data_IF_877157195123
#
_entry.id   IF_877157195123
#
_cell.length_a   1.000
_cell.length_b   1.000
_cell.length_c   1.000
_cell.angle_alpha   90.00
_cell.angle_beta   90.00
_cell.angle_gamma   90.00
#
_symmetry.space_group_name_H-M   'P 1'
#
loop_
_entity.id
_entity.type
_entity.pdbx_description
1 polymer ?
#
# COMPACT_ATOMS: atom_id res chain seq x y z
N UNK A 1 1.65 8.14 -11.87
CA UNK A 1 1.83 6.72 -12.46
C UNK A 1 0.91 5.82 -11.38
N UNK A 2 0.28 5.00 -12.17
CA UNK A 2 -0.85 3.87 -11.65
C UNK A 2 0.08 3.26 -9.96
N UNK A 3 0.93 2.99 -10.61
CA UNK A 3 2.06 2.18 -9.55
C UNK A 3 2.12 3.15 -8.43
N UNK A 4 2.41 4.19 -8.34
CA UNK A 4 2.48 5.38 -7.42
C UNK A 4 1.34 6.15 -6.81
N UNK A 5 0.10 6.30 -7.44
CA UNK A 5 -1.15 6.18 -6.80
C UNK A 5 -1.37 5.18 -6.08
N UNK A 6 -1.58 3.46 -6.98
CA UNK A 6 -1.30 2.83 -5.70
C UNK A 6 -0.71 2.63 -4.39
N UNK A 7 0.41 2.68 -4.36
CA UNK A 7 1.61 2.92 -2.99
C UNK A 7 0.69 4.50 -2.10
N UNK A 8 -0.16 5.70 -2.81
CA UNK A 8 -0.65 6.06 -1.83
C UNK A 8 -2.13 6.33 -1.39
N UNK A 9 -2.51 5.17 -1.88
CA UNK A 9 -3.95 4.78 -1.64
C UNK A 9 -3.79 3.62 -0.91
N UNK A 10 -2.59 2.57 -0.86
CA UNK A 10 -2.55 1.94 0.19
C UNK A 10 -2.27 2.42 1.45
N UNK A 11 -1.42 3.73 1.49
CA UNK A 11 -0.95 4.47 2.93
C UNK A 11 -2.09 5.36 3.22
N UNK A 12 -2.99 5.40 2.54
CA UNK A 12 -4.18 5.98 3.43
C UNK A 12 -4.51 5.47 3.77
N UNK A 13 -5.36 4.13 3.35
CA UNK A 13 -6.38 3.08 4.21
C UNK A 13 -5.03 2.88 5.73
N UNK A 14 -3.66 2.68 5.55
CA UNK A 14 -3.23 2.65 6.88
C UNK A 14 -2.92 3.38 7.80
N UNK A 15 -3.42 4.79 7.28
CA UNK A 15 -3.37 6.21 8.28
C UNK A 15 -4.43 6.04 8.59
N UNK A 16 -5.64 6.28 7.54
CA UNK A 16 -6.76 5.96 8.40
C UNK A 16 -7.27 4.62 9.85
N UNK A 17 -7.13 4.04 9.51
CA UNK A 17 -6.97 2.54 9.98
C UNK A 17 -6.17 2.96 11.47
N UNK A 18 -4.95 3.56 11.35
CA UNK A 18 -4.48 3.95 12.74
C UNK A 18 -4.99 4.88 13.08
N UNK A 19 -5.58 5.78 12.76
CA UNK A 19 -6.34 6.97 12.76
C UNK A 19 -7.53 6.52 13.76
N UNK A 20 -8.50 5.39 13.29
CA UNK A 20 -9.57 5.05 14.05
C UNK A 20 -8.83 4.04 15.12
N UNK A 21 -8.08 3.78 15.01
CA UNK A 21 -7.52 3.24 16.47
C UNK A 21 -6.65 3.44 17.41
N UNK A 22 -6.61 5.30 17.04
CA UNK A 22 -5.79 6.10 18.08
C UNK A 22 -5.79 5.48 19.82
N UNK A 23 -7.42 5.93 19.59
CA UNK A 23 -7.74 5.53 21.17
C UNK A 23 -7.71 4.46 21.92
N UNK A 24 -7.62 3.56 21.35
CA UNK A 24 -6.81 1.83 21.52
C UNK A 24 -5.46 1.93 21.78
N UNK A 25 -4.65 2.76 21.28
CA UNK A 25 -3.37 2.67 21.00
C UNK A 25 -2.76 3.93 21.97
N UNK A 26 -3.45 4.63 22.64
CA UNK A 26 -3.28 5.77 23.68
C UNK A 26 -2.40 5.50 24.97
N UNK A 27 -2.82 4.08 25.33
CA UNK A 27 -2.05 3.46 26.60
C UNK A 27 -0.54 3.17 25.69
N UNK A 28 0.15 3.32 24.98
CA UNK A 28 1.27 2.59 24.32
C UNK A 28 2.01 3.65 24.26
N UNK A 29 3.50 3.14 24.75
CA UNK A 29 4.79 3.58 24.81
C UNK A 29 5.33 3.92 23.47
N UNK A 30 5.80 5.23 23.40
CA UNK A 30 6.13 5.88 22.01
C UNK A 30 7.05 4.74 20.96
N UNK A 31 7.60 3.39 21.86
CA UNK A 31 8.60 2.40 21.07
C UNK A 31 7.15 1.31 20.59
N UNK A 32 6.00 1.35 21.44
CA UNK A 32 5.37 0.12 20.55
C UNK A 32 4.68 0.53 19.58
N UNK A 33 4.24 2.00 19.78
CA UNK A 33 3.74 3.24 18.58
C UNK A 33 4.24 2.87 17.28
N UNK A 34 5.66 3.06 17.42
CA UNK A 34 6.08 2.84 16.20
C UNK A 34 6.38 1.26 15.99
N UNK A 35 6.63 0.27 16.50
CA UNK A 35 6.98 -0.90 16.27
C UNK A 35 5.47 -1.42 15.76
N UNK A 36 4.21 -0.62 15.42
CA UNK A 36 3.14 -0.95 15.31
C UNK A 36 2.70 -0.19 13.72
N UNK A 37 3.58 0.92 13.86
CA UNK A 37 3.79 1.42 12.33
C UNK A 37 4.40 0.84 11.37
N UNK A 38 5.59 0.21 12.12
CA UNK A 38 6.52 -0.16 10.71
C UNK A 38 5.61 -1.78 10.81
N UNK A 39 5.29 -2.68 11.54
CA UNK A 39 4.18 -3.87 11.16
C UNK A 39 3.38 -3.28 10.30
N UNK A 40 2.49 -2.27 10.31
CA UNK A 40 1.51 -1.63 9.29
C UNK A 40 1.94 -1.74 8.23
N UNK A 41 2.94 -0.89 8.00
CA UNK A 41 3.28 -0.82 6.90
C UNK A 41 4.73 -1.49 6.21
N UNK A 42 4.99 -2.57 7.02
CA UNK A 42 5.72 -3.96 6.15
C UNK A 42 4.66 -4.78 5.39
N UNK A 43 3.53 -4.62 6.24
CA UNK A 43 2.44 -5.56 5.57
C UNK A 43 1.46 -5.21 4.24
N UNK A 44 1.30 -3.71 4.11
CA UNK A 44 1.42 -2.86 3.07
C UNK A 44 2.34 -3.39 2.12
N UNK A 45 3.33 -2.87 2.20
CA UNK A 45 4.96 -3.30 1.21
C UNK A 45 5.06 -4.83 1.12
N UNK A 46 4.69 -5.66 1.92
CA UNK A 46 4.64 -7.20 0.89
C UNK A 46 3.50 -7.21 0.13
N UNK A 47 2.48 -6.97 0.63
CA UNK A 47 1.07 -6.83 -0.49
C UNK A 47 1.40 -6.30 -1.58
N UNK A 48 1.62 -5.07 -1.41
CA UNK A 48 2.27 -4.48 -3.12
C UNK A 48 3.14 -4.50 -4.16
N UNK A 49 4.15 -5.50 -3.20
CA UNK A 49 5.64 -5.90 -4.08
C UNK A 49 5.12 -6.96 -4.71
N UNK A 50 4.63 -7.82 -4.49
CA UNK A 50 3.66 -8.89 -6.16
C UNK A 50 3.55 -8.02 -7.01
N UNK A 51 2.45 -7.44 -6.93
CA UNK A 51 1.97 -6.87 -8.30
C UNK A 51 2.77 -5.87 -8.91
N UNK A 52 3.83 -4.97 -8.38
CA UNK A 52 4.59 -4.30 -8.44
C UNK A 52 5.46 -4.89 -9.40
N UNK A 53 6.30 -6.19 -8.99
CA UNK A 53 7.14 -6.83 -9.82
C UNK A 53 6.27 -6.92 -10.83
N UNK A 54 5.42 -7.63 -10.86
CA UNK A 54 4.49 -8.62 -12.05
C UNK A 54 4.30 -7.34 -13.33
N UNK A 55 4.14 -6.26 -12.77
CA UNK A 55 4.06 -5.10 -13.45
C UNK A 55 5.50 -4.78 -14.50
N UNK A 56 6.01 -4.63 -13.65
CA UNK A 56 7.60 -3.99 -13.77
C UNK A 56 8.82 -5.43 -14.69
N UNK A 57 8.21 -6.42 -14.35
CA UNK A 57 8.85 -7.46 -15.35
C UNK A 57 8.14 -7.21 -16.49
N UNK A 58 7.43 -6.90 -17.18
CA UNK A 58 6.38 -7.11 -18.42
C UNK A 58 6.92 -5.65 -18.83
N UNK A 59 7.47 -4.29 -18.79
CA UNK A 59 7.38 -3.21 -18.83
C UNK A 59 7.96 -2.77 -20.21
N UNK A 60 7.21 -1.76 -20.78
CA UNK A 60 7.22 -1.78 -22.08
C UNK A 60 6.65 -2.83 -23.08
N UNK A 61 5.24 -3.77 -22.74
CA UNK A 61 5.10 -4.30 -23.53
C UNK A 61 3.72 -4.35 -23.43
N UNK A 62 2.76 -4.75 -24.59
CA UNK A 62 1.75 -4.56 -24.23
C UNK A 62 0.40 -5.10 -23.33
N UNK A 63 1.16 -6.27 -22.80
CA UNK A 63 0.47 -6.89 -21.53
C UNK A 63 0.89 -6.12 -20.42
N UNK A 64 2.22 -5.27 -20.27
CA UNK A 64 2.61 -4.33 -18.97
C UNK A 64 1.38 -3.13 -19.01
N UNK A 65 0.82 -2.36 -20.06
CA UNK A 65 0.31 -1.77 -20.58
C UNK A 65 -0.93 -1.93 -20.00
N UNK A 66 -1.76 -3.41 -20.81
CA UNK A 66 -2.90 -3.90 -19.81
C UNK A 66 -3.06 -4.13 -18.42
N UNK A 67 -1.94 -4.65 -17.80
CA UNK A 67 -1.77 -4.59 -16.12
C UNK A 67 -2.02 -3.87 -15.76
N UNK A 68 -1.29 -2.24 -15.97
CA UNK A 68 -1.08 -1.40 -15.47
C UNK A 68 -2.83 -0.61 -15.74
N UNK A 69 -3.19 -0.89 -16.79
CA UNK A 69 -4.86 -0.29 -16.61
C UNK A 69 -5.80 -1.28 -15.64
N UNK A 70 -5.63 -2.34 -15.88
CA UNK A 70 -6.65 -3.21 -14.95
C UNK A 70 -6.23 -3.04 -13.57
N UNK A 71 -4.92 -2.61 -12.95
CA UNK A 71 -4.91 -2.12 -11.70
C UNK A 71 -5.40 -0.83 -11.27
N UNK A 72 -5.67 0.24 -12.22
CA UNK A 72 -5.87 1.93 -12.21
C UNK A 72 -7.52 1.25 -12.31
N UNK A 73 -7.79 0.15 -13.05
CA UNK A 73 -9.87 -0.01 -12.48
C UNK A 73 -9.58 -0.43 -11.45
N UNK A 74 -9.34 -1.48 -11.18
CA UNK A 74 -9.74 -2.33 -9.82
C UNK A 74 -9.81 -1.72 -8.57
N UNK A 75 -8.56 -0.35 -8.74
CA UNK A 75 -8.46 0.24 -7.35
C UNK A 75 -9.04 1.99 -7.46
N UNK A 76 -9.64 2.34 -8.97
CA UNK A 76 -10.10 2.97 -9.03
C UNK A 76 -8.89 4.46 -8.95
N UNK A 77 -8.38 4.13 -9.95
CA UNK A 77 -6.51 4.98 -10.00
C UNK A 77 -6.31 5.61 -11.14
#
# INVERSE_FOLDING_TARGET
ATLASLYAFAEEIRLQELARFSGRLEGLTESQKKAIESLTYGIVRKILHRPVVKVKEHSGSKRGERLVEDLSFLFDL
#
